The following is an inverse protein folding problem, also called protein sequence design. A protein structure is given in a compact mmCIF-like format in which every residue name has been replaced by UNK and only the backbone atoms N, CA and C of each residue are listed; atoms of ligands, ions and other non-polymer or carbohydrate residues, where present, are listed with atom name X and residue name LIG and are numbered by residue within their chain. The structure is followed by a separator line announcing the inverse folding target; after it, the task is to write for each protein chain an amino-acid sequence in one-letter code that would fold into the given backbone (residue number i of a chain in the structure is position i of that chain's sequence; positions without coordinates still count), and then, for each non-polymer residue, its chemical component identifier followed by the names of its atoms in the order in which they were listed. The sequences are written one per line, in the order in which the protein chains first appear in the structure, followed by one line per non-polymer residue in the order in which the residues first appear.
data_IF_134660508794
#
_entry.id   IF_134660508794
#
_cell.length_a   1.000
_cell.length_b   1.000
_cell.length_c   1.000
_cell.angle_alpha   90.00
_cell.angle_beta   90.00
_cell.angle_gamma   90.00
#
_symmetry.space_group_name_H-M   'P 1'
#
loop_
_entity.id
_entity.type
_entity.pdbx_description
1 polymer ?
#
# COMPACT_ATOMS: atom_id res chain seq x y z
N UNK A 1 -9.30 -29.34 -2.20
CA UNK A 1 -9.15 -28.95 -1.21
C UNK A 1 -10.62 -27.66 -0.45
N UNK A 2 -10.46 -26.86 -1.72
CA UNK A 2 -12.03 -26.20 -2.00
C UNK A 2 -13.35 -26.78 -1.25
N UNK A 3 -13.89 -27.76 -2.26
CA UNK A 3 -15.04 -28.46 -2.35
C UNK A 3 -14.90 -29.46 -0.40
N UNK A 4 -14.04 -29.71 -0.22
CA UNK A 4 -13.65 -30.31 1.08
C UNK A 4 -14.23 -29.59 2.05
N UNK A 5 -13.20 -28.45 2.03
CA UNK A 5 -13.91 -27.13 3.32
C UNK A 5 -15.09 -26.94 2.78
N UNK A 6 -15.80 -26.69 1.73
CA UNK A 6 -17.50 -26.95 1.61
C UNK A 6 -18.27 -28.10 2.43
N UNK A 7 -17.69 -28.99 2.49
CA UNK A 7 -18.45 -30.17 2.97
C UNK A 7 -18.77 -29.74 4.91
N UNK A 8 -17.80 -29.16 5.49
CA UNK A 8 -17.63 -29.10 6.86
C UNK A 8 -18.74 -28.73 7.46
N UNK A 9 -19.54 -28.95 8.29
CA UNK A 9 -20.07 -27.75 9.06
C UNK A 9 -19.51 -26.46 10.29
N UNK A 10 -18.75 -25.50 9.51
CA UNK A 10 -17.49 -24.74 9.59
C UNK A 10 -17.18 -24.14 8.89
N UNK A 11 -17.05 -23.12 9.06
CA UNK A 11 -17.12 -21.71 7.86
C UNK A 11 -15.16 -21.66 8.00
N UNK A 12 -15.03 -22.15 7.07
CA UNK A 12 -13.22 -22.42 6.66
C UNK A 12 -12.64 -21.35 5.76
N UNK A 13 -11.98 -20.21 6.09
CA UNK A 13 -11.23 -19.61 5.01
C UNK A 13 -10.28 -20.36 4.11
N UNK A 14 -10.13 -20.30 2.94
CA UNK A 14 -9.05 -20.69 1.97
C UNK A 14 -8.23 -19.63 1.52
N UNK A 15 -6.97 -19.61 1.87
CA UNK A 15 -5.54 -19.25 1.46
C UNK A 15 -5.17 -19.78 0.66
N UNK A 16 -4.88 -19.67 -0.97
CA UNK A 16 -4.22 -21.01 -1.36
C UNK A 16 -2.43 -20.74 -1.39
N UNK A 17 -1.68 -21.32 -0.96
CA UNK A 17 -0.08 -20.87 -1.23
C UNK A 17 0.11 -21.94 -2.37
N UNK A 18 0.13 -21.40 -3.61
CA UNK A 18 0.77 -21.79 -4.70
C UNK A 18 1.64 -20.83 -5.09
N UNK A 19 2.02 -19.68 -4.90
CA UNK A 19 3.60 -19.24 -5.64
C UNK A 19 2.89 -18.66 -6.72
N UNK A 20 2.19 -18.28 -7.41
CA UNK A 20 1.43 -17.89 -8.41
C UNK A 20 1.48 -18.57 -9.31
N UNK A 21 1.91 -20.09 -9.17
CA UNK A 21 1.55 -20.99 -10.40
C UNK A 21 0.43 -21.51 -11.20
N UNK A 22 0.53 -21.77 -12.29
CA UNK A 22 -0.68 -22.20 -12.87
C UNK A 22 -1.77 -20.73 -13.22
N UNK A 23 -1.24 -19.84 -12.88
CA UNK A 23 -1.49 -18.60 -13.49
C UNK A 23 -2.97 -18.52 -12.72
N UNK A 24 -2.55 -18.89 -11.45
CA UNK A 24 -4.04 -18.67 -10.25
C UNK A 24 -4.35 -17.02 -10.18
N UNK A 25 -4.11 -16.05 -11.00
CA UNK A 25 -5.00 -15.02 -10.81
C UNK A 25 -6.24 -14.75 -11.74
N UNK A 26 -6.02 -16.09 -12.46
CA UNK A 26 -7.05 -16.39 -13.56
C UNK A 26 -8.13 -16.81 -13.47
N UNK A 27 -8.21 -18.10 -12.16
CA UNK A 27 -8.69 -19.06 -11.69
C UNK A 27 -8.87 -19.12 -10.02
N UNK A 28 -8.31 -17.90 -9.18
CA UNK A 28 -7.98 -17.99 -7.70
C UNK A 28 -9.11 -17.73 -7.43
N UNK A 29 -9.88 -16.82 -7.85
CA UNK A 29 -11.35 -16.37 -7.25
C UNK A 29 -12.45 -17.36 -7.25
N UNK A 30 -12.26 -17.85 -7.97
CA UNK A 30 -13.18 -19.17 -8.28
C UNK A 30 -13.10 -20.40 -7.09
N UNK A 31 -11.83 -20.19 -6.23
CA UNK A 31 -11.61 -21.49 -5.84
C UNK A 31 -11.30 -21.12 -4.14
N UNK A 32 -10.74 -19.73 -4.12
CA UNK A 32 -10.20 -19.25 -2.50
C UNK A 32 -10.65 -17.81 -2.54
N UNK A 33 -10.29 -17.44 -1.05
CA UNK A 33 -10.14 -16.07 -0.58
C UNK A 33 -9.19 -15.32 -0.57
N UNK A 34 -8.20 -15.99 -1.05
CA UNK A 34 -6.70 -15.37 -1.59
C UNK A 34 -5.64 -15.91 -1.91
N UNK A 35 -4.74 -15.99 -2.85
CA UNK A 35 -3.91 -16.60 -3.09
C UNK A 35 -2.68 -16.17 -3.51
N UNK A 36 -1.43 -16.46 -2.85
CA UNK A 36 0.04 -16.36 -2.64
C UNK A 36 0.04 -16.11 -5.01
N UNK A 37 0.60 -14.79 -4.84
CA UNK A 37 1.09 -14.38 -6.15
C UNK A 37 2.93 -14.81 -6.67
N UNK A 38 3.37 -14.76 -5.81
CA UNK A 38 4.59 -15.32 -6.29
C UNK A 38 5.22 -16.06 -5.29
N UNK A 39 7.00 -16.48 -5.07
CA UNK A 39 7.51 -16.73 -4.18
C UNK A 39 7.28 -16.30 -2.83
N UNK A 40 8.39 -16.85 -1.94
CA UNK A 40 8.30 -16.40 -0.45
C UNK A 40 8.66 -15.09 0.08
N UNK A 41 8.70 -14.52 0.46
CA UNK A 41 8.88 -12.70 1.28
C UNK A 41 9.94 -13.26 1.80
N UNK A 42 10.90 -12.16 1.97
CA UNK A 42 11.94 -12.25 2.51
C UNK A 42 12.29 -10.78 2.98
N UNK A 43 12.68 -10.60 4.05
CA UNK A 43 12.99 -8.90 4.83
C UNK A 43 13.94 -8.19 4.27
N UNK A 44 14.29 -8.11 3.05
CA UNK A 44 15.15 -7.05 2.32
C UNK A 44 14.28 -6.13 1.28
N UNK A 45 14.37 -4.98 0.99
CA UNK A 45 14.58 -4.41 0.40
C UNK A 45 13.80 -4.87 -1.58
N UNK A 46 15.15 -5.16 -1.81
CA UNK A 46 15.45 -5.60 -2.89
C UNK A 46 16.44 -6.79 -3.41
N UNK A 47 16.02 -7.73 -4.23
CA UNK A 47 16.93 -8.81 -4.47
C UNK A 47 15.76 -10.13 -3.95
N UNK A 48 16.59 -11.62 -4.20
CA UNK A 48 16.05 -12.78 -3.65
C UNK A 48 17.41 -13.66 -3.51
N UNK A 49 16.26 -14.81 -2.81
CA UNK A 49 17.26 -15.97 -2.63
C UNK A 49 16.98 -17.24 -2.79
N UNK A 50 18.18 -17.78 -3.92
CA UNK A 50 17.63 -19.34 -4.09
C UNK A 50 16.33 -19.49 -5.07
N UNK A 51 16.04 -18.03 -5.55
CA UNK A 51 14.51 -18.15 -6.85
C UNK A 51 13.44 -18.59 -6.12
N UNK A 52 13.24 -18.57 -4.88
CA UNK A 52 12.43 -19.08 -3.71
C UNK A 52 11.95 -18.22 -2.93
N UNK A 53 12.49 -17.07 -2.39
CA UNK A 53 12.38 -15.92 -1.83
C UNK A 53 13.01 -14.61 -2.11
N UNK A 54 12.02 -13.88 -1.91
CA UNK A 54 12.39 -11.94 -3.11
C UNK A 54 11.54 -11.25 -2.03
N UNK A 55 13.01 -10.02 -2.12
CA UNK A 55 12.31 -8.93 -1.37
C UNK A 55 11.20 -8.12 -1.55
N UNK A 56 10.85 -7.15 -1.01
CA UNK A 56 9.57 -6.20 -1.61
C UNK A 56 9.29 -5.73 -2.25
N UNK A 57 10.45 -4.80 -3.54
CA UNK A 57 10.60 -4.38 -4.68
C UNK A 57 9.91 -5.12 -5.88
N UNK A 58 10.75 -6.43 -5.83
CA UNK A 58 10.57 -7.28 -6.70
C UNK A 58 9.06 -7.90 -6.24
N UNK A 59 8.41 -8.50 -5.42
CA UNK A 59 7.38 -8.80 -5.17
C UNK A 59 6.14 -7.54 -5.81
N UNK A 60 6.61 -6.49 -5.19
CA UNK A 60 5.83 -5.34 -5.47
C UNK A 60 5.31 -5.24 -6.92
N UNK A 61 6.42 -5.58 -7.72
CA UNK A 61 6.50 -5.53 -9.14
C UNK A 61 6.03 -6.32 -10.06
N UNK A 62 5.84 -7.70 -9.36
CA UNK A 62 5.34 -8.73 -9.54
C UNK A 62 3.77 -8.55 -9.64
N UNK A 63 3.38 -8.13 -8.52
CA UNK A 63 1.91 -7.98 -7.87
C UNK A 63 1.01 -6.73 -9.08
N UNK A 64 1.84 -5.76 -9.67
CA UNK A 64 1.27 -4.65 -10.27
C UNK A 64 0.65 -5.30 -11.64
N UNK A 65 1.52 -6.29 -12.29
CA UNK A 65 0.59 -7.07 -13.38
C UNK A 65 -0.02 -8.31 -13.43
N UNK A 66 -0.23 -8.69 -11.93
CA UNK A 66 -0.97 -10.01 -11.67
C UNK A 66 -2.11 -9.26 -10.68
N UNK A 67 -2.83 -8.07 -10.41
CA UNK A 67 -3.71 -8.04 -9.61
C UNK A 67 -4.93 -7.58 -9.90
N UNK A 68 -5.10 -7.75 -11.49
CA UNK A 68 -6.78 -7.46 -11.91
C UNK A 68 -7.71 -8.17 -11.61
N UNK A 69 -7.17 -9.60 -10.86
CA UNK A 69 -8.67 -10.33 -10.25
C UNK A 69 -8.71 -9.85 -9.01
N UNK A 70 -8.36 -9.05 -8.21
CA UNK A 70 -8.30 -8.38 -6.76
C UNK A 70 -9.36 -7.78 -6.59
N UNK A 71 -10.25 -8.22 -5.60
CA UNK A 71 -11.75 -7.63 -5.81
C UNK A 71 -12.11 -8.34 -4.44
N UNK A 72 -13.42 -7.90 -3.59
CA UNK A 72 -14.44 -8.73 -2.91
C UNK A 72 -14.45 -10.04 -2.93
N UNK A 73 -14.30 -11.33 -1.95
CA UNK A 73 -14.30 -12.15 -2.14
C UNK A 73 -12.61 -12.97 -2.46
N UNK A 74 -11.80 -12.39 -3.25
CA UNK A 74 -10.80 -13.16 -3.49
C UNK A 74 -9.85 -11.70 -4.12
N UNK A 75 -8.81 -11.50 -3.04
CA UNK A 75 -7.38 -11.02 -2.81
C UNK A 75 -5.82 -11.65 -3.51
N UNK A 76 -5.94 -11.11 -4.23
CA UNK A 76 -3.75 -11.57 -4.13
C UNK A 76 -3.33 -11.53 -3.11
N UNK A 77 -2.48 -12.30 -2.79
CA UNK A 77 -1.66 -12.19 -1.79
C UNK A 77 -0.30 -12.44 -2.08
N UNK A 78 0.24 -11.04 -1.60
CA UNK A 78 1.53 -10.79 -2.00
C UNK A 78 2.73 -10.91 -0.92
N UNK A 79 2.54 -12.10 0.22
CA UNK A 79 2.87 -13.17 1.30
C UNK A 79 2.76 -12.29 2.55
N UNK A 80 3.26 -12.63 3.70
CA UNK A 80 3.38 -12.47 5.02
C UNK A 80 3.81 -11.07 4.86
N UNK A 81 4.04 -9.99 6.38
CA UNK A 81 4.28 -9.23 6.82
C UNK A 81 5.63 -9.40 6.71
N UNK A 82 7.18 -8.43 6.69
CA UNK A 82 8.53 -8.55 7.46
C UNK A 82 8.73 -7.47 8.18
N UNK A 83 7.13 -6.64 8.23
CA UNK A 83 7.43 -5.30 9.00
C UNK A 83 8.26 -5.56 10.31
N UNK A 84 9.52 -5.15 10.71
CA UNK A 84 10.25 -4.96 12.23
C UNK A 84 11.01 -6.39 11.87
N UNK A 85 11.42 -7.44 10.79
CA UNK A 85 12.37 -8.12 11.01
C UNK A 85 13.54 -7.55 10.18
N UNK A 86 13.91 -6.53 9.83
CA UNK A 86 15.07 -6.39 8.97
C UNK A 86 15.50 -5.11 8.69
N UNK A 87 14.09 -4.36 8.15
CA UNK A 87 13.84 -3.31 6.84
C UNK A 87 14.02 -1.93 7.60
N UNK A 88 14.37 -1.72 6.96
CA UNK A 88 14.47 0.11 7.77
C UNK A 88 13.43 1.07 8.04
N UNK A 89 12.97 1.93 8.75
CA UNK A 89 11.71 2.57 9.48
C UNK A 89 11.36 2.77 7.80
N UNK A 90 12.08 3.47 6.86
CA UNK A 90 11.10 4.16 5.84
C UNK A 90 10.61 2.71 4.83
N UNK A 91 11.54 1.80 4.67
CA UNK A 91 10.78 0.60 4.10
C UNK A 91 10.18 -0.43 4.62
N UNK A 92 10.30 -0.53 5.77
CA UNK A 92 8.51 -0.94 7.07
C UNK A 92 7.28 -0.41 6.52
N UNK A 93 7.71 1.48 6.31
CA UNK A 93 6.21 2.18 6.29
C UNK A 93 5.65 1.59 4.94
N UNK A 94 6.72 1.41 3.55
CA UNK A 94 6.53 1.32 2.58
C UNK A 94 6.18 0.03 2.12
N UNK A 95 6.49 -1.39 2.83
CA UNK A 95 5.80 -2.44 2.63
C UNK A 95 4.43 -2.93 3.31
N UNK A 96 4.01 -2.05 4.28
CA UNK A 96 3.10 -2.16 5.04
C UNK A 96 1.99 -1.25 4.01
N UNK A 97 2.27 0.06 3.56
CA UNK A 97 0.95 0.59 2.96
C UNK A 97 1.32 -0.18 1.25
N UNK A 98 1.77 -0.83 1.13
CA UNK A 98 2.08 -1.10 -0.27
C UNK A 98 1.47 -2.57 -0.54
N UNK A 99 1.63 -3.30 0.90
CA UNK A 99 0.53 -4.86 1.20
C UNK A 99 -0.75 -3.51 1.38
N UNK A 100 -1.09 -3.17 2.28
CA UNK A 100 -2.66 -2.73 2.48
C UNK A 100 -3.40 -1.98 1.29
N UNK A 101 -2.68 -0.75 0.13
CA UNK A 101 -3.04 -0.42 -0.62
C UNK A 101 -3.53 -1.44 -1.78
N UNK A 102 -2.66 -2.43 -1.87
CA UNK A 102 -2.83 -2.93 -3.07
C UNK A 102 -3.54 -4.67 -2.71
N UNK A 103 -4.39 -4.21 -1.76
CA UNK A 103 -5.48 -5.19 -0.45
C UNK A 103 -5.11 -7.00 -0.61
N UNK A 104 -3.58 -7.27 -0.30
CA UNK A 104 -3.29 -7.95 -0.27
C UNK A 104 -3.83 -8.57 1.52
N UNK A 105 -3.86 -10.05 1.65
CA UNK A 105 -3.79 -9.93 3.30
C UNK A 105 -2.78 -9.04 3.84
N UNK A 106 -3.34 -8.89 5.72
CA UNK A 106 -2.21 -8.35 6.17
C UNK A 106 -1.99 -9.60 7.40
N UNK A 107 -0.95 -10.45 7.10
CA UNK A 107 -0.36 -11.86 7.81
C UNK A 107 0.77 -10.94 9.02
N UNK A 108 0.35 -10.71 10.29
CA UNK A 108 1.76 -10.48 10.50
C UNK A 108 2.71 -11.50 10.65
N UNK A 109 4.06 -11.13 10.34
CA UNK A 109 5.28 -12.65 10.65
C UNK A 109 6.27 -11.99 11.41
N UNK A 110 5.82 -11.19 12.64
CA UNK A 110 7.26 -10.52 13.21
C UNK A 110 6.86 -10.79 15.09
N UNK A 111 7.47 -11.48 15.63
CA UNK A 111 7.42 -11.84 17.01
C UNK A 111 6.60 -10.58 18.25
N UNK A 112 5.29 -10.21 18.41
CA UNK A 112 4.54 -9.50 18.88
C UNK A 112 5.32 -9.32 20.44
N UNK A 113 5.39 -10.24 21.12
CA UNK A 113 6.34 -9.92 22.20
C UNK A 113 7.39 -9.16 22.69
N UNK A 114 8.25 -9.03 21.08
CA UNK A 114 9.52 -7.59 21.18
C UNK A 114 9.48 -6.70 20.26
N UNK A 115 7.93 -6.91 20.20
CA UNK A 115 7.60 -5.56 18.95
C UNK A 115 7.97 -4.01 19.24
N UNK A 116 8.93 -3.45 18.48
CA UNK A 116 9.08 -1.78 19.28
C UNK A 116 8.18 -0.79 19.17
N UNK A 117 7.79 -0.06 20.02
CA UNK A 117 6.83 1.07 19.49
C UNK A 117 6.56 1.82 18.32
N UNK A 118 7.64 1.89 17.43
CA UNK A 118 7.71 2.02 15.60
C UNK A 118 6.93 1.41 14.90
N UNK A 119 7.51 -0.21 15.47
CA UNK A 119 7.06 -1.28 14.18
C UNK A 119 5.12 -1.57 14.34
N UNK A 120 5.25 -0.82 16.09
CA UNK A 120 3.76 -0.90 16.34
C UNK A 120 2.82 0.08 15.80
N UNK A 121 3.66 1.26 15.56
CA UNK A 121 2.91 2.03 15.06
C UNK A 121 2.42 2.11 13.81
N UNK A 122 3.23 1.41 12.50
CA UNK A 122 3.08 0.65 11.32
C UNK A 122 1.55 0.03 11.17
N UNK A 123 1.68 -1.40 12.14
CA UNK A 123 0.99 -2.10 11.80
C UNK A 123 -0.42 -1.51 12.49
N UNK A 124 -0.72 -0.21 13.29
CA UNK A 124 -1.73 0.31 13.95
C UNK A 124 -2.35 1.51 13.45
N UNK A 125 -1.95 1.87 11.85
CA UNK A 125 -1.93 2.28 11.05
C UNK A 125 -3.55 2.48 10.50
N UNK A 126 -4.74 3.26 11.47
CA UNK A 126 -6.23 2.97 10.85
C UNK A 126 -6.64 3.00 9.41
N UNK A 127 -6.27 4.31 9.24
CA UNK A 127 -6.29 5.15 7.46
C UNK A 127 -5.99 4.09 6.58
N UNK A 128 -4.44 3.38 6.57
CA UNK A 128 -4.00 2.43 5.08
C UNK A 128 -4.79 1.19 5.79
N UNK A 129 -5.15 0.94 7.48
CA UNK A 129 -6.12 -0.46 6.94
C UNK A 129 -7.10 -0.40 6.88
N UNK A 130 -8.26 0.54 6.99
CA UNK A 130 -9.25 1.05 6.55
C UNK A 130 -9.74 0.81 4.90
N UNK A 131 -8.27 1.77 4.81
CA UNK A 131 -8.25 1.56 2.88
C UNK A 131 -8.11 -0.04 2.48
N UNK A 132 -7.51 -0.83 3.22
CA UNK A 132 -7.50 -2.30 2.62
C UNK A 132 -8.82 -2.95 3.26
N UNK A 133 -9.72 -2.51 4.26
CA UNK A 133 -10.57 -3.15 4.87
C UNK A 133 -12.03 -2.79 4.15
N UNK A 134 -12.09 -1.86 3.08
CA UNK A 134 -13.35 -0.77 2.98
C UNK A 134 -14.27 -1.67 2.42
N UNK A 135 -15.16 -1.52 2.56
CA UNK A 135 -16.81 -2.29 2.15
C UNK A 135 -17.05 -2.28 1.37
N UNK A 136 -17.04 -0.97 0.50
CA UNK A 136 -17.68 -0.48 -0.63
C UNK A 136 -16.89 -0.28 -1.65
N UNK A 137 -15.71 -0.21 -1.38
CA UNK A 137 -15.04 -0.21 -2.65
C UNK A 137 -13.75 -1.89 -2.23
N UNK A 138 -13.80 -2.72 -2.87
CA UNK A 138 -12.82 -3.91 -3.39
C UNK A 138 -11.69 -4.00 -3.88
N UNK A 139 -11.52 -3.05 -5.16
CA UNK A 139 -10.42 -2.89 -5.81
C UNK A 139 -9.24 -2.10 -5.05
N UNK A 140 -8.05 -2.56 -5.54
CA UNK A 140 -6.86 -1.86 -5.25
C UNK A 140 -6.56 -0.45 -5.33
N UNK A 141 -5.61 0.15 -4.96
CA UNK A 141 -5.02 1.55 -5.40
C UNK A 141 -4.43 0.53 -6.78
N UNK A 142 -4.89 1.54 -7.79
CA UNK A 142 -3.58 1.34 -9.18
C UNK A 142 -2.65 2.26 -9.22
N UNK A 143 -1.52 2.15 -9.96
CA UNK A 143 -0.68 2.92 -10.38
C UNK A 143 -0.99 3.63 -11.63
N UNK A 144 -1.05 5.17 -11.47
CA UNK A 144 -1.47 5.73 -12.45
C UNK A 144 0.37 6.30 -13.52
N UNK A 145 1.23 5.98 -12.69
CA UNK A 145 2.59 6.83 -13.05
C UNK A 145 3.86 5.68 -12.55
N UNK A 146 4.28 5.29 -13.43
CA UNK A 146 5.74 4.36 -12.86
C UNK A 146 6.59 4.97 -12.30
N UNK A 147 6.68 6.30 -12.64
CA UNK A 147 7.99 7.35 -12.35
C UNK A 147 9.02 7.98 -12.94
N UNK A 148 10.33 7.15 -12.36
CA UNK A 148 11.65 6.42 -12.78
C UNK A 148 11.91 5.91 -14.43
N UNK A 149 10.54 5.23 -14.25
CA UNK A 149 10.33 4.52 -15.61
C UNK A 149 8.91 4.81 -16.58
N UNK A 150 9.32 4.13 -17.69
CA UNK A 150 8.20 4.86 -18.75
C UNK A 150 7.03 3.60 -17.79
N UNK A 151 5.72 4.06 -17.83
CA UNK A 151 4.19 3.62 -17.43
C UNK A 151 4.43 1.78 -18.54
N UNK A 152 4.47 0.82 -17.28
CA UNK A 152 4.14 -0.74 -17.70
C UNK A 152 5.49 -1.04 -18.10
N UNK A 153 6.61 -0.43 -17.04
CA UNK A 153 7.83 -1.38 -17.18
C UNK A 153 8.01 -1.87 -16.11
N UNK A 154 8.71 -3.31 -16.40
CA UNK A 154 8.80 -4.47 -15.20
C UNK A 154 9.97 -4.05 -15.09
N UNK A 155 10.11 -3.78 -14.12
CA UNK A 155 11.32 -3.76 -13.32
C UNK A 155 11.43 -3.75 -11.74
N UNK A 156 12.38 -4.85 -11.10
CA UNK A 156 11.73 -5.30 -10.06
C UNK A 156 13.11 -4.71 -8.70
N UNK A 157 13.32 -3.26 -8.95
CA UNK A 157 14.29 -3.03 -8.19
C UNK A 157 13.46 -1.61 -8.16
N UNK A 158 12.78 -1.07 -9.11
CA UNK A 158 12.22 -0.07 -9.05
C UNK A 158 10.89 0.07 -9.93
N UNK A 159 9.92 -0.58 -9.17
CA UNK A 159 8.51 -0.61 -9.83
C UNK A 159 7.91 0.51 -9.58
N UNK A 160 6.59 0.37 -10.06
CA UNK A 160 5.76 1.69 -10.36
C UNK A 160 5.90 2.59 -8.72
N UNK A 161 5.53 4.34 -9.06
CA UNK A 161 5.75 4.75 -8.17
C UNK A 161 4.38 5.62 -7.29
N UNK A 162 3.84 5.84 -8.50
CA UNK A 162 2.62 6.57 -8.03
C UNK A 162 1.29 5.93 -8.22
N UNK A 163 0.26 5.78 -7.21
CA UNK A 163 -0.64 5.00 -6.91
C UNK A 163 -2.14 6.12 -7.02
N UNK A 164 -3.53 5.71 -7.11
CA UNK A 164 -4.38 6.16 -6.82
C UNK A 164 -5.67 5.27 -6.39
N UNK A 165 -6.76 5.47 -5.73
CA UNK A 165 -7.44 4.68 -5.66
C UNK A 165 -8.63 5.26 -4.69
N UNK A 166 -9.78 4.65 -4.50
CA UNK A 166 -11.09 5.52 -4.19
C UNK A 166 -11.00 4.33 -2.58
N UNK A 167 -12.02 4.81 -1.99
CA UNK A 167 -12.57 4.61 -0.89
C UNK A 167 -13.28 5.46 -0.30
N UNK A 168 -14.37 4.83 0.86
CA UNK A 168 -15.40 5.52 1.47
C UNK A 168 -15.08 6.52 2.17
N UNK A 169 -13.35 6.86 2.17
CA UNK A 169 -13.63 8.37 3.14
C UNK A 169 -12.70 9.10 2.20
N UNK A 170 -12.51 8.59 0.53
CA UNK A 170 -12.32 9.73 -0.57
C UNK A 170 -11.29 9.39 -1.39
N UNK A 171 -11.01 9.96 -1.84
CA UNK A 171 -9.98 9.17 -2.93
C UNK A 171 -8.52 9.49 -2.58
N UNK A 172 -7.74 8.74 -2.84
CA UNK A 172 -6.44 8.44 -2.03
C UNK A 172 -5.25 8.58 -3.05
N UNK A 173 -3.96 8.97 -2.56
CA UNK A 173 -2.78 8.91 -3.79
C UNK A 173 -1.65 8.53 -2.77
N UNK A 174 -0.77 7.80 -3.26
CA UNK A 174 0.44 7.13 -2.88
C UNK A 174 1.66 7.64 -3.79
N UNK A 175 2.82 8.09 -3.17
CA UNK A 175 3.92 8.24 -3.48
C UNK A 175 5.23 7.49 -3.35
N UNK A 176 5.48 6.32 -3.60
CA UNK A 176 6.53 5.46 -3.27
C UNK A 176 8.32 6.28 -4.29
N UNK A 177 9.10 6.40 -2.86
CA UNK A 177 10.57 6.57 -3.58
C UNK A 177 10.89 5.49 -3.47
N UNK A 178 11.33 5.01 -4.67
CA UNK A 178 12.01 4.14 -4.93
C UNK A 178 13.71 3.84 -4.88
N UNK A 179 14.48 5.26 -4.59
CA UNK A 179 15.24 5.56 -5.07
C UNK A 179 16.15 6.13 -3.31
N UNK A 180 17.69 6.14 -3.69
CA UNK A 180 18.51 5.44 -2.76
C UNK A 180 18.78 6.85 -1.64
N UNK A 181 17.90 8.02 -1.71
CA UNK A 181 17.77 9.50 -1.40
C UNK A 181 16.86 10.13 -1.42
N UNK A 182 16.88 11.28 -1.01
CA UNK A 182 15.06 11.69 -0.55
C UNK A 182 14.99 12.71 -1.78
N UNK A 183 13.56 12.52 -2.14
CA UNK A 183 13.20 13.26 -3.24
C UNK A 183 12.14 13.74 -3.11
N UNK A 184 11.88 15.04 -3.92
CA UNK A 184 10.47 15.04 -3.99
C UNK A 184 9.65 14.82 -4.92
N UNK A 185 8.62 13.84 -4.10
CA UNK A 185 7.17 12.78 -5.32
C UNK A 185 6.21 14.22 -5.55
N UNK A 186 5.90 14.38 -6.16
CA UNK A 186 4.83 15.58 -7.05
C UNK A 186 3.61 14.81 -7.77
N UNK A 187 2.31 14.97 -6.85
CA UNK A 187 0.94 14.45 -7.56
C UNK A 187 0.22 15.60 -8.41
N UNK A 188 0.33 15.85 -9.41
CA UNK A 188 -0.23 16.64 -11.21
C UNK A 188 -1.46 16.00 -11.12
N UNK A 189 -2.66 16.98 -10.56
CA UNK A 189 -4.09 16.74 -10.11
C UNK A 189 -4.76 16.38 -11.68
N UNK A 190 -4.14 16.71 -12.59
CA UNK A 190 -4.80 16.23 -14.16
C UNK A 190 -4.24 14.62 -14.38
N UNK A 191 -3.05 14.03 -13.63
CA UNK A 191 -2.71 12.97 -14.13
C UNK A 191 -3.02 11.98 -12.83
N UNK A 192 -3.85 12.41 -11.80
CA UNK A 192 -4.30 11.59 -10.96
C UNK A 192 -5.52 11.13 -11.04
N UNK A 193 -6.06 9.82 -11.49
CA UNK A 193 -7.80 9.41 -11.42
C UNK A 193 -8.71 9.54 -10.64
N UNK A 194 -9.40 10.72 -10.65
CA UNK A 194 -10.14 11.07 -9.53
C UNK A 194 -10.36 12.48 -9.01
N UNK A 195 -9.16 13.04 -9.43
CA UNK A 195 -8.84 14.54 -9.68
C UNK A 195 -9.19 14.98 -10.45
N UNK A 196 -9.44 16.81 -10.13
CA UNK A 196 -9.57 17.65 -10.94
C UNK A 196 -9.31 18.67 -10.90
N UNK A 197 -8.45 19.47 -11.78
CA UNK A 197 -7.39 20.38 -11.75
C UNK A 197 -8.26 21.61 -11.67
N UNK A 198 -9.18 21.49 -11.17
CA UNK A 198 -10.34 23.07 -11.26
C UNK A 198 -10.44 23.27 -9.99
N UNK A 199 -10.60 21.97 -9.18
CA UNK A 199 -11.05 21.87 -7.65
C UNK A 199 -9.81 22.05 -6.79
N UNK A 200 -9.71 22.46 -5.49
CA UNK A 200 -9.58 22.88 -4.13
C UNK A 200 -9.44 21.23 -3.97
N UNK A 201 -8.38 20.69 -2.97
CA UNK A 201 -8.08 19.24 -2.10
C UNK A 201 -7.79 19.74 -0.65
N UNK A 202 -8.60 19.94 -0.15
CA UNK A 202 -7.56 19.36 1.36
C UNK A 202 -6.57 17.71 1.41
N UNK A 203 -5.51 18.25 1.43
CA UNK A 203 -4.63 16.85 1.41
C UNK A 203 -4.41 16.51 3.18
N UNK A 204 -4.81 14.89 3.23
CA UNK A 204 -4.41 14.65 4.36
C UNK A 204 -3.32 13.93 4.80
N UNK A 205 -2.48 13.89 5.51
CA UNK A 205 -0.92 12.91 5.61
C UNK A 205 -1.51 12.08 6.59
N UNK A 206 -2.29 10.48 6.07
CA UNK A 206 -2.36 9.18 6.51
C UNK A 206 -1.15 8.51 7.74
N UNK A 207 -0.16 8.88 7.89
CA UNK A 207 1.02 8.46 8.85
C UNK A 207 1.05 9.49 9.73
N UNK A 208 0.60 10.60 9.96
CA UNK A 208 0.73 11.61 10.88
C UNK A 208 -0.87 11.99 11.56
N UNK A 209 -1.96 11.32 10.45
CA UNK A 209 -3.53 11.59 11.02
C UNK A 209 -3.88 13.18 10.74
N UNK A 210 -3.54 14.45 10.05
CA UNK A 210 -2.93 15.54 10.02
C UNK A 210 -3.62 16.15 8.66
N UNK A 211 -4.38 17.45 8.59
CA UNK A 211 -4.36 17.66 7.54
C UNK A 211 -3.59 19.18 7.28
N UNK A 212 -2.47 18.82 6.24
CA UNK A 212 -1.65 19.30 5.88
C UNK A 212 -1.68 20.86 5.05
N UNK A 213 -3.32 20.94 4.18
CA UNK A 213 -3.12 21.97 3.82
C UNK A 213 -4.36 22.13 2.66
N UNK A 214 -4.71 23.25 1.75
CA UNK A 214 -5.52 23.31 0.66
C UNK A 214 -4.48 23.11 -0.48
N UNK A 215 -4.51 22.51 -1.37
CA UNK A 215 -3.89 22.22 -2.54
C UNK A 215 -5.02 22.71 -3.68
N UNK A 216 -4.29 23.61 -5.11
CA UNK A 216 -4.96 23.28 -6.09
C UNK A 216 -3.90 23.00 -7.42
N UNK A 217 -4.31 22.22 -8.50
CA UNK A 217 -3.51 21.43 -9.74
C UNK A 217 -2.20 20.51 -9.05
N UNK A 218 -1.49 20.69 -8.10
CA UNK A 218 -0.34 20.06 -7.84
C UNK A 218 -0.33 19.82 -6.54
N UNK A 219 0.02 18.73 -5.56
CA UNK A 219 0.60 19.10 -4.53
C UNK A 219 2.37 18.16 -4.60
N UNK A 220 2.86 18.70 -3.73
CA UNK A 220 4.46 18.20 -3.93
C UNK A 220 4.85 18.15 -2.08
N UNK A 221 5.72 16.95 -1.83
CA UNK A 221 6.37 16.83 -0.42
C UNK A 221 8.05 15.90 -1.05
N UNK A 222 8.76 15.73 0.10
CA UNK A 222 9.57 15.28 -0.02
C UNK A 222 9.32 14.25 1.04
N UNK A 223 9.75 12.77 -0.11
CA UNK A 223 9.84 11.19 0.77
C UNK A 223 11.66 10.96 0.54
N UNK A 224 11.52 10.36 1.71
CA UNK A 224 12.70 9.70 2.26
C UNK A 224 13.13 8.77 1.15
N UNK A 225 14.67 7.80 0.87
CA UNK A 225 15.07 6.91 0.74
C UNK A 225 14.13 5.76 0.70
N UNK A 226 13.63 4.96 0.05
CA UNK A 226 12.70 3.79 0.42
C UNK A 226 11.45 3.83 1.37
N UNK A 227 10.81 5.46 1.44
CA UNK A 227 9.73 5.40 1.66
C UNK A 227 8.44 5.64 1.12
N UNK A 228 7.00 5.91 1.55
CA UNK A 228 6.13 6.08 0.66
C UNK A 228 5.59 7.53 1.26
N UNK A 229 4.68 8.07 0.46
CA UNK A 229 4.14 8.71 1.04
C UNK A 229 2.63 8.45 0.88
N UNK A 230 1.43 8.65 1.60
CA UNK A 230 0.21 7.95 1.56
C UNK A 230 -0.78 9.60 2.27
N UNK A 231 -1.52 9.93 1.29
CA UNK A 231 -2.47 10.79 1.54
C UNK A 231 -3.93 10.91 1.09
N UNK A 232 -5.02 11.38 1.92
CA UNK A 232 -6.12 11.48 1.08
C UNK A 232 -6.23 12.82 0.85
N UNK A 233 -7.12 12.89 -0.17
CA UNK A 233 -7.32 14.17 -1.36
C UNK A 233 -9.32 14.08 -1.35
N UNK A 234 -9.32 15.00 -0.48
CA UNK A 234 -11.20 16.03 -0.18
C UNK A 234 -11.07 16.58 -0.74
N UNK A 235 -12.56 17.10 -1.49
CA UNK A 235 -12.59 18.32 -2.35
C UNK A 235 -12.71 18.90 -1.10
N UNK A 236 -12.06 20.92 -1.26
CA UNK A 236 -12.68 21.78 -0.19
C UNK A 236 -13.81 22.47 -1.15
N UNK A 237 -14.70 22.51 0.75
CA UNK A 237 -16.03 23.23 0.22
C UNK A 237 -15.62 24.88 -0.17
N UNK A 238 -16.39 25.51 -0.85
CA UNK A 238 -16.50 27.07 -1.23
C UNK A 238 -16.34 28.04 0.17
N UNK A 239 -15.21 28.70 0.69
CA UNK A 239 -14.84 28.94 1.54
C UNK A 239 -13.86 28.08 2.72
N UNK A 240 -13.16 26.98 2.41
CA UNK A 240 -12.51 26.14 3.50
C UNK A 240 -11.29 27.08 3.38
N UNK A 241 -11.01 27.52 4.95
CA UNK A 241 -9.80 27.99 5.41
C UNK A 241 -8.39 27.05 5.65
N UNK A 242 -6.95 27.67 5.09
CA UNK A 242 -6.16 26.66 5.69
C UNK A 242 -6.47 25.89 6.94
N UNK A 243 -6.07 24.91 7.05
CA UNK A 243 -5.75 24.18 9.04
C UNK A 243 -4.64 24.82 9.23
N UNK A 244 -4.89 25.27 10.24
CA UNK A 244 -3.79 25.74 11.44
C UNK A 244 -2.30 25.25 10.95
N UNK A 245 -1.32 26.07 10.53
CA UNK A 245 -0.07 25.17 10.54
C UNK A 245 0.61 24.99 11.65
N UNK A 246 0.27 23.57 12.22
CA UNK A 246 1.44 23.27 13.48
C UNK A 246 2.72 23.05 12.84
N UNK A 247 3.84 23.65 13.19
CA UNK A 247 4.58 23.86 12.69
C UNK A 247 5.47 22.88 13.63
N UNK A 248 5.70 21.29 13.10
CA UNK A 248 5.96 19.74 12.98
C UNK A 248 7.43 19.87 12.31
N UNK A 249 8.60 19.52 12.46
CA UNK A 249 9.04 18.72 11.34
C UNK A 249 9.11 17.27 11.64
N UNK A 250 8.82 16.76 10.23
CA UNK A 250 9.08 14.98 10.49
C UNK A 250 10.59 14.87 11.35
N UNK A 251 10.19 14.15 12.01
CA UNK A 251 10.51 13.97 13.06
C UNK A 251 10.63 14.30 14.70
N UNK A 252 9.95 12.85 15.22
CA UNK A 252 9.77 12.71 16.93
C UNK A 252 8.30 13.38 17.11
N UNK A 253 7.32 12.52 16.97
CA UNK A 253 6.20 11.92 18.04
C UNK A 253 5.30 11.08 17.64
N UNK A 254 5.51 10.17 17.78
CA UNK A 254 4.84 8.94 17.58
C UNK A 254 4.31 8.33 19.23
N UNK A 255 3.87 9.49 19.97
CA UNK A 255 3.01 9.24 20.88
C UNK A 255 1.71 9.80 21.13
N UNK A 256 0.82 9.63 20.72
CA UNK A 256 -0.43 9.08 20.97
C UNK A 256 -0.84 8.19 22.18
N UNK A 257 -1.30 8.73 23.18
CA UNK A 257 -1.53 7.88 24.59
C UNK A 257 -2.65 6.60 24.26
N UNK A 258 -2.73 5.23 24.58
CA UNK A 258 -3.67 4.59 24.89
C UNK A 258 -5.10 4.66 24.34
#
# INVERSE_FOLDING_TARGET
MRDALKRQDRIIQFGMCNWGHAHVEKWGNETAQSWRIWGDILPQWTGHKDHIAWGVMPILNHALFHLSQTNFWGHADMDMLEVGNGLTPAEDRSHFALWAILKSPLLIGTPLDKISPETLAVFKNKELIAFNQDESFGVPAWPYKWGVNADWTWNQTHPAEYYSGNSTAGLHVFMLNTLEETVTKTAVFDEVPGLDSTKKYIVHDMWSGEDIGIYEKEFSIPVESHDIAALRFNEASEGAEEPLKVQGSRGKNLQQPL
#
